data_IF_199657445241
#
_entry.id   IF_199657445241
#
_cell.length_a   1.000
_cell.length_b   1.000
_cell.length_c   1.000
_cell.angle_alpha   90.00
_cell.angle_beta   90.00
_cell.angle_gamma   90.00
#
_symmetry.space_group_name_H-M   'P 1'
#
loop_
_entity.id
_entity.type
_entity.pdbx_description
1 polymer ?
#
# COMPACT_ATOMS: atom_id res chain seq x y z
N UNK A 1 18.02 -5.56 66.93
CA UNK A 1 18.17 -6.43 65.47
C UNK A 1 17.08 -5.73 64.60
N UNK A 2 17.18 -4.58 63.58
CA UNK A 2 16.29 -4.16 62.71
C UNK A 2 16.86 -5.13 61.47
N UNK A 3 15.59 -5.53 60.98
CA UNK A 3 15.89 -6.61 59.43
C UNK A 3 15.07 -5.13 58.89
N UNK A 4 15.74 -4.92 57.82
CA UNK A 4 14.89 -4.17 56.58
C UNK A 4 14.94 -5.49 55.83
N UNK A 5 13.84 -4.88 55.47
CA UNK A 5 13.25 -6.34 53.70
C UNK A 5 13.08 -5.22 52.61
N UNK A 6 14.42 -5.19 52.09
CA UNK A 6 14.70 -4.38 50.67
C UNK A 6 13.55 -4.72 49.85
N UNK A 7 12.04 -3.80 49.59
CA UNK A 7 10.91 -3.57 48.66
C UNK A 7 12.25 -3.58 47.64
N UNK A 8 12.16 -5.16 46.49
CA UNK A 8 12.36 -5.04 45.14
C UNK A 8 11.35 -4.18 44.34
N UNK A 9 12.05 -3.08 44.15
CA UNK A 9 11.34 -2.18 42.74
C UNK A 9 10.33 -3.18 41.66
N UNK A 10 9.30 -3.36 41.72
CA UNK A 10 8.97 -4.20 40.45
C UNK A 10 8.53 -2.69 39.18
N UNK A 11 9.53 -1.89 39.10
CA UNK A 11 9.22 -0.56 38.02
C UNK A 11 10.68 -1.41 36.99
N UNK A 12 10.46 -2.18 36.41
CA UNK A 12 11.57 -2.06 35.62
C UNK A 12 11.67 -3.55 34.62
N UNK A 13 10.17 -4.47 34.45
CA UNK A 13 9.68 -5.12 32.85
C UNK A 13 9.07 -4.19 32.19
N UNK A 14 9.25 -3.11 31.99
CA UNK A 14 8.74 -1.92 30.86
C UNK A 14 9.09 -2.40 29.37
N UNK A 15 8.24 -3.93 29.19
CA UNK A 15 7.95 -3.77 27.68
C UNK A 15 8.86 -3.76 26.39
N UNK A 16 9.46 -5.30 26.32
CA UNK A 16 10.10 -5.81 25.37
C UNK A 16 8.90 -6.33 24.11
N UNK A 17 7.89 -5.98 24.37
CA UNK A 17 6.71 -6.42 22.86
C UNK A 17 7.15 -5.23 22.15
N UNK A 18 7.40 -5.43 20.80
CA UNK A 18 7.61 -4.31 19.69
C UNK A 18 6.20 -3.89 19.71
N UNK A 19 6.51 -2.73 19.77
CA UNK A 19 5.29 -1.38 18.92
C UNK A 19 4.72 -2.47 18.13
N UNK A 20 3.28 -2.30 17.38
CA UNK A 20 2.63 -2.40 16.41
C UNK A 20 2.95 -1.76 15.24
N UNK A 21 4.12 -0.40 15.06
CA UNK A 21 4.56 -0.16 14.11
C UNK A 21 5.63 -0.39 13.73
N UNK A 22 6.88 -0.98 15.08
CA UNK A 22 8.10 -1.62 15.02
C UNK A 22 7.82 -3.20 14.11
N UNK A 23 6.50 -3.97 14.39
CA UNK A 23 6.11 -5.24 13.81
C UNK A 23 6.04 -4.63 11.98
N UNK A 24 5.38 -3.46 12.05
CA UNK A 24 4.90 -3.32 10.51
C UNK A 24 6.19 -3.29 10.16
N UNK A 25 7.54 -1.89 10.50
CA UNK A 25 8.95 -1.82 9.39
C UNK A 25 9.08 -3.21 9.51
N UNK A 26 9.17 -4.19 10.14
CA UNK A 26 9.69 -5.34 9.90
C UNK A 26 8.81 -6.14 9.17
N UNK A 27 7.73 -6.03 8.10
CA UNK A 27 6.63 -6.75 7.72
C UNK A 27 7.02 -7.67 6.75
N UNK A 28 8.31 -7.71 6.42
CA UNK A 28 8.55 -8.64 5.21
C UNK A 28 9.24 -10.02 6.06
N UNK A 29 9.92 -10.12 7.05
CA UNK A 29 9.89 -11.04 8.29
C UNK A 29 8.48 -11.84 8.69
N UNK A 30 8.60 -12.86 8.00
CA UNK A 30 7.54 -14.38 8.15
C UNK A 30 7.09 -13.94 9.64
N UNK A 31 5.67 -13.28 9.34
CA UNK A 31 4.91 -13.29 10.53
C UNK A 31 4.65 -12.11 11.18
N UNK A 32 5.70 -11.14 11.13
CA UNK A 32 5.62 -9.48 11.49
C UNK A 32 4.25 -9.13 10.80
N UNK A 33 4.00 -9.12 10.11
CA UNK A 33 2.83 -8.34 9.23
C UNK A 33 1.70 -8.56 10.14
N UNK A 34 1.68 -10.41 10.04
CA UNK A 34 0.35 -10.49 11.36
C UNK A 34 0.12 -10.67 12.29
N UNK A 35 1.45 -10.04 13.04
CA UNK A 35 1.46 -9.88 14.59
C UNK A 35 0.81 -8.36 14.28
N UNK A 36 1.36 -7.41 13.61
CA UNK A 36 1.24 -5.90 13.89
C UNK A 36 -0.38 -5.81 13.84
N UNK A 37 -1.14 -6.20 12.67
CA UNK A 37 -2.09 -6.11 11.78
C UNK A 37 -3.24 -6.88 13.49
N UNK A 38 -2.62 -7.74 13.93
CA UNK A 38 -3.66 -8.58 15.29
C UNK A 38 -3.43 -7.88 16.50
N UNK A 39 -1.99 -6.77 16.50
CA UNK A 39 -1.73 -5.67 17.50
C UNK A 39 -2.64 -4.44 17.31
N UNK A 40 -2.85 -4.12 15.87
CA UNK A 40 -3.66 -3.33 15.81
C UNK A 40 -5.65 -3.45 15.74
N UNK A 41 -5.88 -4.60 15.66
CA UNK A 41 -7.23 -5.00 15.60
C UNK A 41 -7.32 -5.00 17.31
N UNK A 42 -6.63 -5.72 17.92
CA UNK A 42 -6.81 -5.85 19.57
C UNK A 42 -6.88 -4.53 20.16
N UNK A 43 -6.13 -3.33 19.95
CA UNK A 43 -6.63 -1.82 19.97
C UNK A 43 -7.65 -0.93 19.35
N UNK A 44 -8.00 -1.80 18.43
CA UNK A 44 -9.26 -1.01 18.17
C UNK A 44 -10.36 -1.54 18.67
N UNK A 45 -10.15 -3.13 18.94
CA UNK A 45 -11.56 -4.10 20.19
C UNK A 45 -11.16 -2.98 21.16
N UNK A 46 -10.37 -2.66 21.94
CA UNK A 46 -9.95 -2.20 22.72
C UNK A 46 -10.46 -0.72 22.99
N UNK A 47 -9.90 -0.27 22.10
CA UNK A 47 -10.77 1.43 21.54
C UNK A 47 -11.45 1.81 20.41
N UNK A 48 -12.92 1.22 19.88
CA UNK A 48 -13.68 1.39 18.97
C UNK A 48 -13.61 2.74 18.44
N UNK A 49 -12.83 3.97 18.46
CA UNK A 49 -13.01 5.05 17.71
C UNK A 49 -11.71 5.31 18.03
N UNK A 50 -10.64 4.67 17.76
CA UNK A 50 -8.89 5.04 17.45
C UNK A 50 -8.76 4.59 16.09
N UNK A 51 -9.08 5.59 15.11
CA UNK A 51 -8.79 6.17 14.33
C UNK A 51 -7.17 5.15 13.39
N UNK A 52 -6.56 5.97 14.42
CA UNK A 52 -5.35 5.32 14.07
C UNK A 52 -5.14 3.84 14.03
N UNK A 53 -5.71 3.11 14.63
CA UNK A 53 -5.59 1.47 14.74
C UNK A 53 -6.53 1.30 13.29
N UNK A 54 -7.31 1.92 13.23
CA UNK A 54 -8.56 1.13 12.18
C UNK A 54 -7.59 1.39 10.54
N UNK A 55 -7.32 2.71 10.10
CA UNK A 55 -6.40 2.65 8.86
C UNK A 55 -4.78 1.90 9.08
N UNK A 56 -4.12 1.95 10.05
CA UNK A 56 -2.95 0.86 10.45
C UNK A 56 -2.99 -0.78 10.04
N UNK A 57 -4.26 -1.06 10.55
CA UNK A 57 -5.19 -2.51 10.76
C UNK A 57 -4.89 -2.61 9.21
N UNK A 58 -6.06 -1.47 8.20
CA UNK A 58 -6.21 -2.15 7.09
C UNK A 58 -4.81 -1.87 6.13
N UNK A 59 -4.00 -0.88 6.14
CA UNK A 59 -2.71 -1.44 5.72
C UNK A 59 -2.25 -2.46 6.12
N UNK A 60 -1.63 -3.01 6.98
CA UNK A 60 -1.53 -4.16 7.35
C UNK A 60 -1.97 -5.61 6.23
N UNK A 61 -3.22 -5.49 6.64
CA UNK A 61 -3.94 -6.31 5.83
C UNK A 61 -4.31 -6.49 4.47
N UNK A 62 -3.91 -5.22 3.79
CA UNK A 62 -3.37 -4.86 2.37
C UNK A 62 -1.86 -5.57 1.93
N UNK A 63 -0.81 -5.70 2.99
CA UNK A 63 0.30 -6.08 2.68
C UNK A 63 0.55 -7.27 3.24
N UNK A 64 -0.39 -8.13 3.96
CA UNK A 64 -0.73 -9.38 3.72
C UNK A 64 -1.58 -10.21 2.78
N UNK A 65 -2.28 -9.37 1.99
CA UNK A 65 -3.11 -10.00 0.95
C UNK A 65 -2.45 -10.17 -0.31
N UNK A 66 -1.72 -9.05 -0.09
CA UNK A 66 -0.50 -8.82 -1.43
C UNK A 66 0.37 -9.64 -1.42
N UNK A 67 0.89 -9.83 -0.51
CA UNK A 67 2.54 -10.77 -0.07
C UNK A 67 2.42 -11.98 0.30
N UNK A 68 1.17 -12.53 0.88
CA UNK A 68 0.85 -13.48 2.41
C UNK A 68 0.66 -14.64 1.12
N UNK A 69 0.11 -15.65 1.29
CA UNK A 69 -0.68 -16.85 1.10
C UNK A 69 -1.86 -16.27 0.20
N UNK A 70 -1.29 -17.05 -0.78
CA UNK A 70 -3.26 -17.16 -2.15
C UNK A 70 -4.43 -17.34 -1.11
N UNK A 71 -4.58 -18.62 -0.54
CA UNK A 71 -5.42 -18.84 0.30
C UNK A 71 -5.97 -18.23 1.43
N UNK A 72 -5.20 -17.48 1.96
CA UNK A 72 -6.40 -16.31 2.72
C UNK A 72 -5.86 -14.66 2.19
N UNK A 73 -5.56 -14.56 0.92
CA UNK A 73 -5.44 -13.32 0.64
C UNK A 73 -6.92 -12.72 0.09
N UNK A 74 -7.97 -13.18 -0.30
CA UNK A 74 -9.19 -12.77 -0.39
C UNK A 74 -9.68 -11.84 1.11
N UNK A 75 -9.72 -12.96 2.38
CA UNK A 75 -9.80 -12.92 3.68
C UNK A 75 -9.08 -11.50 4.38
N UNK A 76 -8.17 -11.49 3.23
CA UNK A 76 -7.14 -10.35 4.27
C UNK A 76 -7.79 -8.70 3.72
N UNK A 77 -7.51 -9.03 2.40
CA UNK A 77 -8.54 -7.88 1.85
C UNK A 77 -9.71 -7.81 2.51
N UNK A 78 -11.17 -8.31 2.23
CA UNK A 78 -11.68 -8.16 2.46
C UNK A 78 -11.76 -7.25 4.24
N UNK A 79 -11.05 -8.00 4.89
CA UNK A 79 -11.12 -7.31 6.75
C UNK A 79 -10.14 -6.28 6.34
N UNK A 80 -9.21 -5.62 5.77
CA UNK A 80 -8.42 -4.55 5.44
C UNK A 80 -9.41 -3.38 4.73
N UNK A 81 -10.39 -3.87 3.65
CA UNK A 81 -11.65 -3.16 2.97
C UNK A 81 -12.79 -2.74 4.64
N UNK A 82 -13.03 -3.48 5.43
CA UNK A 82 -13.88 -3.49 6.63
C UNK A 82 -13.15 -2.51 7.78
N UNK A 83 -11.96 -2.17 7.95
CA UNK A 83 -10.94 -1.65 8.83
C UNK A 83 -10.86 -0.18 8.04
N UNK A 84 -10.55 0.00 6.67
CA UNK A 84 -10.84 1.38 6.14
C UNK A 84 -12.28 1.76 6.01
N UNK A 85 -13.16 1.21 5.99
CA UNK A 85 -14.50 1.95 6.06
C UNK A 85 -14.51 2.35 7.40
N UNK A 86 -14.14 1.52 8.81
CA UNK A 86 -14.26 1.86 10.26
C UNK A 86 -13.54 3.56 10.19
N UNK A 87 -12.15 3.48 9.69
CA UNK A 87 -11.06 4.80 9.39
C UNK A 87 -11.98 5.67 9.29
N UNK A 88 -12.71 5.41 7.84
CA UNK A 88 -13.78 6.83 7.07
C UNK A 88 -15.00 6.68 8.34
N UNK A 89 -15.75 6.22 8.80
CA UNK A 89 -16.49 6.63 9.60
C UNK A 89 -16.19 7.01 10.84
N UNK A 90 -14.78 7.53 11.23
CA UNK A 90 -14.13 7.77 12.46
C UNK A 90 -13.71 9.27 12.35
N UNK A 91 -12.74 9.49 10.85
CA UNK A 91 -12.57 10.91 10.12
C UNK A 91 -12.69 10.40 8.90
N UNK A 92 -14.10 11.13 8.37
CA UNK A 92 -14.22 11.33 6.76
C UNK A 92 -13.66 12.25 6.16
N UNK A 93 -12.82 13.05 7.08
CA UNK A 93 -11.79 14.12 5.96
C UNK A 93 -10.55 14.03 6.32
N UNK A 94 -10.03 12.35 6.51
CA UNK A 94 -8.81 12.09 6.67
C UNK A 94 -8.72 11.31 5.06
N UNK A 95 -7.46 11.48 4.98
CA UNK A 95 -7.23 10.31 3.49
C UNK A 95 -7.04 9.30 3.66
N UNK A 96 -6.55 8.86 4.73
CA UNK A 96 -5.86 7.63 5.30
C UNK A 96 -6.80 6.17 4.79
N UNK A 97 -8.16 6.39 5.32
CA UNK A 97 -9.07 5.35 5.13
C UNK A 97 -9.69 5.25 3.86
N UNK A 98 -9.87 6.52 3.35
CA UNK A 98 -9.88 6.50 1.08
C UNK A 98 -8.81 5.65 1.11
N UNK A 99 -7.92 5.98 0.94
CA UNK A 99 -6.65 5.53 0.27
C UNK A 99 -6.34 4.19 0.64
N UNK A 100 -6.44 3.47 1.78
CA UNK A 100 -6.34 2.24 1.84
C UNK A 100 -7.62 1.05 2.06
N UNK A 101 -8.67 1.49 1.47
CA UNK A 101 -10.34 1.46 1.29
C UNK A 101 -10.05 1.64 -0.43
N UNK A 102 -9.48 1.99 -1.51
CA UNK A 102 -9.30 1.67 -2.88
C UNK A 102 -7.90 0.91 -2.70
N UNK A 103 -7.02 1.24 -2.14
CA UNK A 103 -5.68 -0.17 -2.14
C UNK A 103 -6.34 -1.30 -2.24
N UNK A 104 -7.10 -1.72 -1.17
CA UNK A 104 -7.78 -3.24 -0.91
C UNK A 104 -8.54 -3.62 -1.76
N UNK A 105 -9.57 -2.69 -2.63
CA UNK A 105 -10.53 -3.48 -3.37
C UNK A 105 -9.44 -3.10 -4.77
N UNK A 106 -8.47 -2.69 -4.79
CA UNK A 106 -7.86 -2.73 -6.20
C UNK A 106 -6.93 -3.86 -6.21
N UNK A 107 -6.37 -4.39 -5.09
CA UNK A 107 -5.60 -5.52 -4.58
C UNK A 107 -6.36 -6.88 -5.07
N UNK A 108 -7.55 -6.52 -4.31
CA UNK A 108 -8.00 -7.93 -4.86
C UNK A 108 -8.75 -8.12 -6.43
N UNK A 109 -8.84 -6.64 -7.03
CA UNK A 109 -9.38 -6.68 -8.40
C UNK A 109 -8.44 -7.04 -9.11
N UNK A 110 -6.97 -6.74 -8.70
CA UNK A 110 -5.98 -7.52 -9.71
C UNK A 110 -5.92 -9.24 -8.88
N UNK A 111 -6.09 -9.98 -8.19
CA UNK A 111 -6.05 -10.93 -7.46
C UNK A 111 -6.98 -12.10 -8.10
N UNK A 112 -8.41 -11.54 -8.50
CA UNK A 112 -9.54 -12.01 -8.81
C UNK A 112 -10.06 -12.04 -9.86
N UNK A 113 -9.57 -10.93 -10.90
CA UNK A 113 -9.65 -10.99 -12.46
C UNK A 113 -10.73 -10.15 -12.60
N UNK A 114 -11.19 -9.97 -14.27
CA UNK A 114 -12.04 -9.08 -14.70
C UNK A 114 -12.97 -8.33 -13.59
N UNK A 115 -13.94 -9.59 -13.16
CA UNK A 115 -15.39 -9.60 -12.65
C UNK A 115 -15.20 -8.63 -11.79
N UNK A 116 -14.01 -8.96 -10.63
CA UNK A 116 -13.88 -8.31 -9.82
C UNK A 116 -13.24 -6.64 -9.38
N UNK A 117 -12.53 -6.72 -10.69
CA UNK A 117 -12.21 -5.29 -11.34
C UNK A 117 -12.86 -4.14 -11.74
N UNK A 118 -14.00 -4.90 -12.45
CA UNK A 118 -15.55 -4.09 -12.88
C UNK A 118 -16.32 -4.02 -11.80
N UNK A 119 -16.49 -5.19 -11.26
CA UNK A 119 -17.21 -4.65 -9.74
C UNK A 119 -17.11 -3.40 -8.50
N UNK A 120 -15.24 -3.21 -8.89
CA UNK A 120 -14.93 -2.23 -8.03
C UNK A 120 -14.39 -0.80 -8.81
N UNK A 121 -14.37 -0.65 -9.83
CA UNK A 121 -13.64 0.22 -10.86
C UNK A 121 -14.24 1.40 -10.16
N UNK A 122 -15.52 1.81 -9.90
CA UNK A 122 -16.05 2.99 -9.61
C UNK A 122 -15.62 3.58 -8.27
N UNK A 123 -15.81 2.69 -7.29
CA UNK A 123 -15.67 2.73 -6.22
C UNK A 123 -14.18 3.17 -5.76
N UNK A 124 -13.13 2.28 -6.18
CA UNK A 124 -11.63 2.64 -6.54
C UNK A 124 -11.27 4.10 -6.78
N UNK A 125 -11.86 4.34 -8.33
CA UNK A 125 -12.00 5.39 -8.55
C UNK A 125 -12.41 6.45 -7.74
N UNK A 126 -13.87 7.02 -7.05
CA UNK A 126 -13.75 7.65 -6.06
C UNK A 126 -13.50 7.99 -5.16
N UNK A 127 -12.71 7.08 -4.35
CA UNK A 127 -11.72 6.77 -3.09
C UNK A 127 -10.74 7.18 -3.64
N UNK A 128 -10.03 6.98 -4.58
CA UNK A 128 -8.81 7.90 -5.05
C UNK A 128 -8.68 9.42 -5.15
N UNK A 129 -9.66 9.92 -6.00
CA UNK A 129 -10.11 11.27 -6.40
C UNK A 129 -10.71 12.01 -4.64
N UNK A 130 -11.43 11.43 -4.00
CA UNK A 130 -11.28 12.05 -2.64
C UNK A 130 -9.62 12.46 -1.70
N UNK A 131 -9.39 11.31 -1.89
CA UNK A 131 -7.93 10.88 -1.56
C UNK A 131 -7.04 12.55 -1.96
N UNK A 132 -6.84 12.84 -3.32
CA UNK A 132 -6.99 13.34 -4.18
C UNK A 132 -7.53 15.13 -3.77
N UNK A 133 -8.48 14.98 -3.20
CA UNK A 133 -9.40 16.35 -3.27
C UNK A 133 -8.73 17.01 -1.84
N UNK A 134 -8.77 15.55 -0.35
CA UNK A 134 -8.26 15.74 0.95
C UNK A 134 -6.93 16.11 0.95
N UNK A 135 -5.93 15.25 0.41
CA UNK A 135 -4.55 15.84 0.19
C UNK A 135 -4.12 15.42 -0.88
N UNK A 136 -3.79 15.51 -1.81
CA UNK A 136 -2.94 15.36 -3.13
C UNK A 136 -1.48 14.69 -2.77
N UNK A 137 -0.66 15.51 -1.50
CA UNK A 137 0.62 14.62 -1.94
C UNK A 137 0.24 13.61 -0.49
N UNK A 138 -0.19 13.13 -0.26
CA UNK A 138 -0.99 12.09 0.69
C UNK A 138 0.15 11.03 0.49
N UNK A 139 0.79 10.58 1.15
CA UNK A 139 2.00 9.18 0.66
C UNK A 139 2.61 9.58 -0.23
N UNK A 140 3.24 10.41 -0.48
CA UNK A 140 4.25 11.11 -1.78
C UNK A 140 3.11 11.09 -2.86
N UNK A 141 2.07 11.43 -3.05
CA UNK A 141 1.50 11.17 -4.31
C UNK A 141 0.48 9.66 -4.45
N UNK A 142 0.83 9.09 -3.81
CA UNK A 142 0.09 7.74 -3.60
C UNK A 142 -1.05 7.84 -4.27
N UNK A 143 -1.96 8.60 -4.34
CA UNK A 143 -3.61 8.78 -5.52
C UNK A 143 -3.30 9.03 -6.44
N UNK A 144 -2.53 9.25 -6.80
CA UNK A 144 -2.16 9.69 -8.13
C UNK A 144 -1.55 8.64 -9.00
N UNK A 145 -0.44 7.58 -8.21
CA UNK A 145 0.22 6.89 -8.36
C UNK A 145 -1.10 5.53 -8.70
N UNK A 146 -2.00 5.62 -7.98
CA UNK A 146 -2.95 4.16 -7.90
C UNK A 146 -3.75 4.64 -8.69
N UNK A 147 -4.25 5.67 -9.55
CA UNK A 147 -5.10 6.63 -10.51
C UNK A 147 -4.60 6.11 -11.85
N UNK A 148 -3.29 6.55 -11.66
CA UNK A 148 -2.50 5.76 -13.17
C UNK A 148 -2.56 4.48 -13.02
N UNK A 149 -2.30 3.92 -12.10
CA UNK A 149 -2.58 2.16 -12.38
C UNK A 149 -4.02 2.04 -12.35
N UNK A 150 -4.89 2.77 -12.50
CA UNK A 150 -6.29 2.13 -12.21
C UNK A 150 -6.73 2.27 -13.83
N UNK A 151 -5.96 3.56 -14.42
CA UNK A 151 -6.54 4.09 -15.88
C UNK A 151 -5.79 2.85 -16.87
N UNK A 152 -4.60 2.25 -16.34
CA UNK A 152 -4.05 1.54 -17.05
C UNK A 152 -4.57 -0.46 -17.28
N UNK A 153 -5.00 -0.20 -16.04
CA UNK A 153 -5.64 -1.59 -15.44
C UNK A 153 -7.30 -2.27 -16.43
N UNK A 154 -8.16 -1.15 -16.32
CA UNK A 154 -9.50 -0.68 -16.75
C UNK A 154 -9.07 -1.10 -18.12
N UNK A 155 -9.93 -1.21 -18.77
CA UNK A 155 -10.34 -1.50 -20.37
C UNK A 155 -10.72 -0.29 -20.57
N UNK A 156 -10.36 0.58 -21.69
CA UNK A 156 -10.78 1.74 -22.63
C UNK A 156 -12.75 1.88 -22.67
N UNK A 157 -13.43 0.53 -22.67
CA UNK A 157 -14.53 0.68 -22.73
C UNK A 157 -15.20 1.55 -21.43
N UNK A 158 -14.42 0.77 -19.83
CA UNK A 158 -14.65 0.83 -18.86
C UNK A 158 -14.23 2.36 -18.17
N UNK A 159 -13.26 3.15 -19.33
CA UNK A 159 -13.11 4.27 -19.04
C UNK A 159 -11.47 4.40 -18.52
N UNK A 160 -10.50 2.71 -19.10
CA UNK A 160 -9.07 2.85 -18.82
C UNK A 160 -8.90 3.84 -19.51
N UNK A 161 -7.56 4.14 -20.22
CA UNK A 161 -6.37 5.26 -20.46
C UNK A 161 -5.24 5.02 -20.59
N UNK A 162 -4.19 4.80 -21.66
CA UNK A 162 -2.57 5.10 -21.15
C UNK A 162 -1.92 6.47 -20.80
N UNK A 163 -2.94 7.20 -21.43
CA UNK A 163 -2.75 9.27 -21.63
C UNK A 163 -3.06 9.13 -20.04
N UNK A 164 -4.09 9.09 -19.76
CA UNK A 164 -4.48 9.45 -18.17
C UNK A 164 -3.56 8.66 -17.27
N UNK A 165 -3.20 7.71 -17.18
CA UNK A 165 -2.09 6.94 -16.68
C UNK A 165 -0.28 6.99 -16.38
N UNK A 166 -0.12 7.57 -17.90
CA UNK A 166 0.90 8.31 -18.12
C UNK A 166 1.07 9.81 -17.44
N UNK A 167 -0.43 10.59 -17.09
CA UNK A 167 -0.54 11.50 -16.43
C UNK A 167 -0.34 11.50 -15.26
N UNK A 168 -1.69 10.55 -14.38
CA UNK A 168 -1.15 10.60 -13.08
C UNK A 168 0.07 10.43 -12.76
N UNK A 169 0.96 9.11 -13.49
CA UNK A 169 1.91 8.57 -12.94
C UNK A 169 3.28 9.73 -12.94
N UNK A 170 3.28 10.38 -13.58
CA UNK A 170 4.00 11.88 -14.17
C UNK A 170 3.74 12.62 -12.87
N UNK A 171 2.47 12.85 -12.57
CA UNK A 171 2.47 14.07 -12.20
C UNK A 171 2.65 13.52 -10.18
N UNK A 172 2.53 11.91 -9.78
CA UNK A 172 2.89 11.15 -8.47
C UNK A 172 4.39 11.39 -8.75
N UNK A 173 5.22 10.93 -9.81
CA UNK A 173 6.42 11.67 -9.52
C UNK A 173 6.83 13.08 -9.05
N UNK A 174 6.52 13.81 -9.00
CA UNK A 174 6.49 15.50 -8.88
C UNK A 174 6.59 15.21 -7.12
N UNK A 175 6.03 14.63 -6.80
CA UNK A 175 5.84 14.10 -5.04
C UNK A 175 6.94 13.62 -4.91
N UNK A 176 7.57 11.95 -5.45
CA UNK A 176 8.12 11.63 -5.04
C UNK A 176 9.45 11.48 -6.51
N UNK A 177 10.48 11.30 -6.85
CA UNK A 177 11.42 11.18 -8.03
C UNK A 177 11.79 10.22 -8.02
N UNK A 178 11.68 9.63 -6.90
CA UNK A 178 12.49 8.63 -6.54
C UNK A 178 11.45 7.02 -6.40
N UNK A 179 10.18 7.40 -6.26
CA UNK A 179 8.79 6.46 -6.14
C UNK A 179 9.26 5.21 -6.85
N UNK A 180 10.04 3.91 -7.01
CA UNK A 180 10.01 2.76 -7.21
C UNK A 180 8.58 2.44 -8.23
N UNK A 181 7.30 2.22 -7.33
CA UNK A 181 6.35 1.88 -7.86
C UNK A 181 5.88 2.87 -9.25
N UNK A 182 6.09 4.23 -8.84
CA UNK A 182 5.49 5.15 -9.58
C UNK A 182 6.49 4.64 -11.13
N UNK A 183 7.81 4.83 -10.92
CA UNK A 183 8.32 4.15 -12.24
C UNK A 183 7.83 2.82 -12.73
N UNK A 184 7.39 2.01 -12.29
CA UNK A 184 7.53 1.05 -12.81
C UNK A 184 6.36 0.66 -13.33
N UNK A 185 4.87 1.44 -12.77
CA UNK A 185 3.84 1.70 -13.46
C UNK A 185 3.76 2.19 -14.50
N UNK A 186 5.00 3.43 -15.04
CA UNK A 186 4.85 4.20 -15.86
C UNK A 186 5.58 3.63 -17.18
N UNK A 187 6.74 2.55 -16.78
CA UNK A 187 6.88 2.03 -17.74
C UNK A 187 6.52 0.78 -18.03
N UNK A 188 4.98 0.23 -17.66
CA UNK A 188 4.13 -0.95 -18.16
C UNK A 188 3.30 0.10 -19.58
N UNK A 189 3.10 1.41 -18.86
CA UNK A 189 1.97 2.26 -19.79
C UNK A 189 2.75 2.05 -20.81
N UNK A 190 3.75 3.03 -21.00
CA UNK A 190 5.32 3.76 -21.65
C UNK A 190 5.05 1.81 -22.52
N UNK A 191 5.31 0.77 -22.50
CA UNK A 191 5.10 -0.44 -23.03
C UNK A 191 3.72 -0.50 -23.69
N UNK A 192 3.01 -0.61 -23.10
CA UNK A 192 1.51 -0.80 -23.93
C UNK A 192 1.60 0.55 -24.82
N UNK A 193 2.28 1.74 -24.99
CA UNK A 193 2.06 2.76 -26.02
C UNK A 193 3.13 2.51 -26.90
N UNK A 194 3.71 1.71 -26.93
CA UNK A 194 4.66 0.67 -27.79
C UNK A 194 6.04 1.70 -27.95
N UNK A 195 6.04 2.40 -26.70
CA UNK A 195 7.01 3.08 -26.29
C UNK A 195 8.29 2.65 -26.04
N UNK A 196 9.06 1.73 -26.53
CA UNK A 196 9.84 0.85 -25.41
C UNK A 196 11.29 1.35 -25.26
N UNK A 197 11.66 2.37 -25.83
CA UNK A 197 12.72 3.35 -25.57
C UNK A 197 12.38 3.83 -23.93
N UNK A 198 11.24 4.24 -23.76
CA UNK A 198 10.86 5.23 -22.87
C UNK A 198 10.91 4.35 -21.66
N UNK A 199 9.94 3.56 -21.95
CA UNK A 199 9.62 2.31 -20.91
C UNK A 199 10.72 1.35 -20.14
N UNK A 200 12.20 1.35 -21.01
CA UNK A 200 13.22 1.28 -20.46
C UNK A 200 14.48 1.94 -19.56
N UNK A 201 14.27 2.91 -19.88
CA UNK A 201 14.92 4.27 -19.44
C UNK A 201 13.64 4.13 -17.75
N UNK A 202 12.29 4.03 -18.12
CA UNK A 202 11.32 3.75 -16.46
C UNK A 202 12.10 3.18 -15.62
N UNK A 203 12.12 1.75 -16.47
CA UNK A 203 12.70 0.88 -15.41
C UNK A 203 14.01 0.70 -15.19
N UNK A 204 14.83 1.33 -15.74
CA UNK A 204 16.01 2.04 -15.65
C UNK A 204 15.95 2.52 -14.55
N UNK A 205 15.14 3.81 -14.16
CA UNK A 205 15.15 4.41 -12.85
C UNK A 205 14.60 3.08 -11.84
N UNK A 206 13.79 2.77 -11.35
CA UNK A 206 13.32 1.55 -11.08
C UNK A 206 14.65 1.43 -10.31
N UNK A 207 15.12 0.25 -11.31
CA UNK A 207 16.82 -0.24 -10.33
C UNK A 207 17.58 0.71 -9.93
N UNK A 208 17.54 2.04 -9.92
CA UNK A 208 19.18 2.60 -9.49
C UNK A 208 18.43 3.45 -8.39
N UNK A 209 17.53 4.10 -8.16
CA UNK A 209 16.43 4.13 -7.43
C UNK A 209 17.21 3.89 -6.11
N UNK A 210 17.32 4.80 -4.84
CA UNK A 210 17.71 4.16 -3.48
C UNK A 210 16.70 3.92 -2.76
N UNK A 211 16.81 2.81 -2.05
CA UNK A 211 15.52 2.56 -1.43
C UNK A 211 15.31 3.29 -0.07
N UNK A 212 13.96 3.72 -0.51
CA UNK A 212 13.06 4.49 0.60
C UNK A 212 12.80 3.72 2.25
N UNK A 213 13.47 4.12 3.51
CA UNK A 213 13.29 2.90 4.61
C UNK A 213 11.95 2.47 5.22
N UNK A 214 11.00 3.66 4.33
CA UNK A 214 9.25 3.24 4.72
C UNK A 214 9.12 2.34 4.08
N UNK A 215 9.28 1.90 2.99
CA UNK A 215 9.10 1.17 1.76
C UNK A 215 10.15 0.32 1.17
N UNK A 216 10.83 -0.07 1.68
CA UNK A 216 12.07 -0.83 1.44
C UNK A 216 11.87 -2.19 1.01
N UNK A 217 10.93 -2.95 1.50
CA UNK A 217 10.27 -4.44 1.42
C UNK A 217 9.81 -4.29 -0.17
N UNK A 218 9.13 -3.22 -0.35
CA UNK A 218 8.12 -2.73 -1.51
C UNK A 218 9.24 -2.73 -2.36
N UNK A 219 10.03 -1.41 -2.18
CA UNK A 219 11.00 -1.54 -3.47
C UNK A 219 11.94 -2.65 -3.74
N UNK A 220 12.28 -3.50 -2.61
CA UNK A 220 13.19 -4.73 -3.29
C UNK A 220 12.02 -5.75 -4.38
N UNK A 221 10.85 -5.49 -4.45
CA UNK A 221 10.27 -6.39 -5.30
C UNK A 221 10.02 -5.40 -6.32
N UNK A 222 9.88 -4.85 -6.69
CA UNK A 222 9.53 -3.52 -8.13
C UNK A 222 10.94 -3.64 -8.56
N UNK A 223 12.37 -3.02 -7.88
CA UNK A 223 13.35 -3.67 -8.62
C UNK A 223 13.31 -5.11 -8.72
N UNK A 224 12.77 -6.51 -8.28
CA UNK A 224 13.28 -7.34 -8.84
C UNK A 224 12.65 -7.53 -10.22
N UNK A 225 11.12 -6.73 -10.24
CA UNK A 225 10.43 -7.17 -11.29
C UNK A 225 10.65 -6.05 -12.57
N UNK A 226 11.24 -4.99 -12.01
CA UNK A 226 12.24 -4.12 -13.12
C UNK A 226 13.09 -4.86 -13.80
N UNK A 227 14.26 -5.54 -13.36
CA UNK A 227 15.19 -6.33 -13.76
C UNK A 227 14.73 -7.57 -15.06
N UNK A 228 13.45 -7.95 -14.10
CA UNK A 228 13.01 -9.16 -15.11
C UNK A 228 12.54 -9.01 -16.41
N UNK A 229 11.79 -7.50 -16.33
CA UNK A 229 10.92 -7.07 -17.29
C UNK A 229 11.95 -6.29 -18.43
N UNK A 230 13.05 -5.30 -17.39
CA UNK A 230 14.31 -5.11 -18.66
C UNK A 230 14.66 -6.03 -19.22
N UNK A 231 15.03 -7.26 -19.06
CA UNK A 231 15.91 -7.94 -19.80
C UNK A 231 14.85 -8.61 -20.64
N UNK A 232 13.57 -8.75 -20.76
CA UNK A 232 12.47 -9.39 -21.22
C UNK A 232 12.64 -8.08 -22.74
N UNK A 233 12.22 -6.69 -22.76
CA UNK A 233 12.42 -5.83 -23.18
C UNK A 233 14.00 -5.83 -24.15
N UNK A 234 14.26 -6.45 -24.23
CA UNK A 234 15.88 -6.85 -24.83
C UNK A 234 16.25 -7.62 -25.77
N UNK A 235 14.74 -8.12 -26.12
CA UNK A 235 15.32 -9.85 -26.82
C UNK A 235 13.80 -9.08 -27.76
#
# INVERSE_FOLDING_TARGET
MVSCISGLDARGQDDLTPTPDALYARREEKGFAARAADAWAARLAATPADFEAAWKLSRARYYIGTNGNVDGRRAALDAGMDAARKAMALQPSRPEGHFWLAANMGALAESFGMSQGLKYRKAIKAELEEVLRLDAAYEAGSADRALGRWYFKVPGLFGGSNEKSEQHLRKSLTYDAQSTASWYFLAETLEDMGRKADARAALQHVIDAPLNPDWAPEDRQWKALAKTKLAALGR
#
